data_IF_878200922701
#
_entry.id   IF_878200922701
#
_cell.length_a   1.000
_cell.length_b   1.000
_cell.length_c   1.000
_cell.angle_alpha   90.00
_cell.angle_beta   90.00
_cell.angle_gamma   90.00
#
_symmetry.space_group_name_H-M   'P 1'
#
loop_
_entity.id
_entity.type
_entity.pdbx_description
1 polymer ?
#
# COMPACT_ATOMS: atom_id res chain seq x y z
N UNK A 1 -1.23 -18.28 26.47
CA UNK A 1 -2.16 -17.85 26.16
C UNK A 1 -2.49 -17.83 25.08
N UNK A 2 -3.80 -17.93 24.45
CA UNK A 2 -4.25 -17.78 22.72
C UNK A 2 -4.90 -16.43 22.52
N UNK A 3 -3.93 -15.74 22.06
CA UNK A 3 -4.84 -14.42 21.25
C UNK A 3 -5.97 -14.41 20.54
N UNK A 4 -7.33 -14.22 21.20
CA UNK A 4 -8.11 -14.33 20.40
C UNK A 4 -8.34 -13.40 19.27
N UNK A 5 -8.66 -14.40 18.34
CA UNK A 5 -8.69 -14.10 16.58
C UNK A 5 -9.84 -13.07 16.64
N UNK A 6 -9.28 -11.66 16.90
CA UNK A 6 -11.08 -10.68 16.72
C UNK A 6 -10.56 -10.10 15.43
N UNK A 7 -11.75 -10.65 14.35
CA UNK A 7 -11.89 -10.26 12.70
C UNK A 7 -11.95 -8.97 12.76
N UNK A 8 -11.68 -7.85 13.55
CA UNK A 8 -11.63 -6.68 13.28
C UNK A 8 -10.92 -5.76 12.87
N UNK A 9 -9.53 -6.05 12.83
CA UNK A 9 -8.40 -4.80 12.16
C UNK A 9 -7.95 -5.63 10.79
N UNK A 10 -7.71 -5.44 9.86
CA UNK A 10 -7.18 -5.62 8.68
C UNK A 10 -5.65 -5.12 8.57
N UNK A 11 -4.89 -5.79 8.07
CA UNK A 11 -3.30 -6.25 8.21
C UNK A 11 -2.23 -5.93 7.11
N UNK A 12 -1.71 -5.68 6.71
CA UNK A 12 -0.42 -5.86 5.79
C UNK A 12 0.84 -6.54 6.37
N UNK A 13 0.48 -7.59 5.92
CA UNK A 13 1.91 -8.09 6.31
C UNK A 13 3.42 -7.45 5.55
N UNK A 14 4.40 -7.46 6.12
CA UNK A 14 5.74 -7.06 5.66
C UNK A 14 6.64 -7.69 5.42
N UNK A 15 7.64 -8.08 4.54
CA UNK A 15 9.06 -8.37 5.24
C UNK A 15 10.12 -7.75 4.12
N UNK A 16 10.91 -7.41 4.32
CA UNK A 16 12.24 -7.44 3.53
C UNK A 16 12.94 -8.40 4.08
N UNK A 17 14.23 -8.76 2.45
CA UNK A 17 14.86 -9.85 2.25
C UNK A 17 15.69 -9.83 2.06
N UNK A 18 17.08 -10.16 2.03
CA UNK A 18 18.20 -9.99 1.54
C UNK A 18 18.08 -10.77 0.19
N UNK A 19 19.43 -10.85 -0.18
CA UNK A 19 19.60 -11.51 -1.46
C UNK A 19 20.31 -13.15 -1.17
N UNK A 20 19.92 -13.85 -0.20
CA UNK A 20 19.60 -15.05 0.25
C UNK A 20 18.03 -15.59 0.16
N UNK A 21 17.43 -14.78 0.93
CA UNK A 21 15.73 -14.99 1.13
C UNK A 21 15.50 -14.73 2.27
N UNK A 22 16.76 -14.33 3.40
CA UNK A 22 16.21 -14.12 4.60
C UNK A 22 15.76 -12.78 5.14
N UNK A 23 14.59 -13.10 5.93
CA UNK A 23 14.17 -11.48 6.51
C UNK A 23 15.06 -10.98 6.81
N UNK A 24 15.25 -9.36 6.89
CA UNK A 24 15.80 -8.52 7.50
C UNK A 24 15.61 -7.88 8.50
N UNK A 25 16.31 -7.45 9.60
CA UNK A 25 15.80 -6.39 10.67
C UNK A 25 15.81 -5.28 10.46
N UNK A 26 14.70 -4.43 10.31
CA UNK A 26 15.11 -3.16 9.27
C UNK A 26 15.66 -2.10 10.67
N UNK A 27 16.68 -1.08 10.20
CA UNK A 27 17.29 0.20 10.88
C UNK A 27 15.82 0.36 11.11
N UNK A 28 15.95 0.94 12.49
CA UNK A 28 14.47 2.22 13.24
C UNK A 28 14.47 3.32 12.06
N UNK A 29 15.49 4.01 11.76
CA UNK A 29 14.84 5.19 10.19
C UNK A 29 14.58 4.72 9.04
N UNK A 30 15.05 3.42 8.84
CA UNK A 30 14.03 2.52 7.31
C UNK A 30 12.73 2.33 7.94
N UNK A 31 12.49 1.79 9.04
CA UNK A 31 11.40 1.15 9.11
C UNK A 31 10.53 2.78 9.75
N UNK A 32 10.76 3.57 10.06
CA UNK A 32 10.23 4.98 10.47
C UNK A 32 9.56 5.71 8.36
N UNK A 33 10.31 5.36 7.65
CA UNK A 33 10.41 5.77 6.75
C UNK A 33 8.86 5.08 5.47
N UNK A 34 9.65 4.23 5.60
CA UNK A 34 8.20 2.65 5.28
C UNK A 34 7.34 2.68 5.82
N UNK A 35 7.31 3.13 7.00
CA UNK A 35 5.82 3.24 8.06
C UNK A 35 5.34 4.46 7.26
N UNK A 36 5.65 5.62 7.22
CA UNK A 36 5.47 7.01 6.98
C UNK A 36 5.13 6.98 5.08
N UNK A 37 5.52 6.12 4.74
CA UNK A 37 5.44 5.62 3.27
C UNK A 37 3.93 4.79 2.98
N UNK A 38 3.55 3.97 3.72
CA UNK A 38 2.81 2.78 3.64
C UNK A 38 1.58 3.37 4.20
N UNK A 39 2.00 4.54 5.25
CA UNK A 39 0.59 5.18 6.25
C UNK A 39 0.14 6.72 4.78
N UNK A 40 0.96 6.72 4.50
CA UNK A 40 0.61 8.21 3.29
C UNK A 40 -0.42 7.75 2.27
N UNK A 41 0.09 6.45 1.49
CA UNK A 41 -0.78 5.68 0.59
C UNK A 41 -1.92 5.16 1.19
N UNK A 42 -1.68 4.73 2.32
CA UNK A 42 -2.76 4.10 2.88
C UNK A 42 -3.95 4.88 3.39
N UNK A 43 -3.83 6.90 3.33
CA UNK A 43 -4.16 7.80 3.78
C UNK A 43 -4.85 8.31 2.09
N UNK A 44 -4.25 8.46 1.28
CA UNK A 44 -4.24 8.41 0.08
C UNK A 44 -6.19 7.52 -0.21
N UNK A 45 -5.94 6.42 -0.96
CA UNK A 45 -7.03 5.35 -1.18
C UNK A 45 -7.85 5.47 -0.31
N UNK A 46 -8.08 5.97 1.62
CA UNK A 46 -9.03 6.27 1.95
C UNK A 46 -9.93 7.24 2.14
N UNK A 47 -8.88 8.42 1.53
CA UNK A 47 -9.40 9.63 1.46
C UNK A 47 -10.60 9.56 0.59
N UNK A 48 -9.90 9.38 -0.94
CA UNK A 48 -10.76 8.31 -2.40
C UNK A 48 -11.97 7.64 -2.17
N UNK A 49 -12.01 6.83 -0.77
CA UNK A 49 -12.67 5.97 -0.96
C UNK A 49 -13.97 6.14 0.07
N UNK A 50 -13.82 7.40 0.94
CA UNK A 50 -14.56 8.06 1.94
C UNK A 50 -15.27 9.11 1.51
N UNK A 51 -14.91 9.86 0.65
CA UNK A 51 -14.80 11.09 0.44
C UNK A 51 -14.78 11.94 1.86
N UNK A 52 -13.71 11.94 2.59
CA UNK A 52 -13.14 11.93 3.72
C UNK A 52 -11.83 12.55 3.88
N UNK A 53 -12.20 14.03 5.07
CA UNK A 53 -10.72 14.19 5.71
C UNK A 53 -9.90 12.68 5.90
N UNK A 54 -8.64 12.27 5.59
CA UNK A 54 -8.39 11.06 5.94
C UNK A 54 -7.83 11.09 7.34
N UNK A 55 -7.80 11.67 8.12
CA UNK A 55 -7.47 11.71 9.58
C UNK A 55 -8.35 10.63 10.33
N UNK A 56 -9.12 9.34 9.59
CA UNK A 56 -9.57 9.04 9.89
C UNK A 56 -9.53 7.69 10.47
N UNK A 57 -7.71 7.25 10.04
CA UNK A 57 -6.95 6.22 9.99
C UNK A 57 -6.14 6.14 11.02
N UNK A 58 -6.08 5.32 11.77
CA UNK A 58 -4.72 5.09 12.59
C UNK A 58 -4.17 3.68 11.91
N UNK A 59 -2.73 3.89 11.65
CA UNK A 59 -1.76 2.56 11.38
C UNK A 59 -1.11 2.69 12.76
N UNK A 60 -0.58 1.20 13.22
CA UNK A 60 0.09 1.35 14.24
C UNK A 60 0.94 -0.19 13.36
N UNK A 61 2.17 -0.40 13.91
CA UNK A 61 2.74 -1.81 13.75
C UNK A 61 3.10 -2.84 14.25
N UNK A 62 3.61 -3.85 14.32
CA UNK A 62 4.30 -4.75 14.85
C UNK A 62 5.50 -5.16 14.02
N UNK A 63 6.63 -5.29 14.81
CA UNK A 63 7.75 -5.85 14.42
C UNK A 63 8.10 -7.02 15.27
N UNK A 64 8.53 -8.39 14.62
CA UNK A 64 9.25 -9.71 15.43
C UNK A 64 10.39 -9.41 14.93
N UNK A 65 11.28 -10.07 16.36
CA UNK A 65 12.74 -10.24 16.20
C UNK A 65 12.92 -10.99 14.79
N UNK A 66 12.34 -11.81 14.34
CA UNK A 66 12.69 -12.42 12.54
C UNK A 66 12.41 -11.36 11.68
N UNK A 67 11.88 -10.18 11.73
CA UNK A 67 11.81 -9.30 10.56
C UNK A 67 10.97 -9.20 10.36
N UNK A 68 9.82 -9.61 10.49
CA UNK A 68 8.62 -9.59 10.35
C UNK A 68 7.77 -8.61 10.76
N UNK A 69 7.16 -7.74 9.60
CA UNK A 69 6.23 -6.52 9.84
C UNK A 69 4.92 -6.43 9.74
N UNK A 70 3.83 -6.14 10.73
CA UNK A 70 2.59 -6.08 10.55
C UNK A 70 1.90 -4.93 10.83
N UNK A 71 1.67 -4.10 9.61
CA UNK A 71 0.68 -3.04 9.57
C UNK A 71 -0.61 -3.06 10.11
N UNK A 72 -1.11 -2.53 10.99
CA UNK A 72 -2.35 -3.02 11.43
C UNK A 72 -3.40 -1.34 11.35
N UNK A 73 -4.17 -1.25 10.63
CA UNK A 73 -5.19 0.10 10.26
C UNK A 73 -6.16 -0.53 11.35
N UNK A 74 -6.66 0.58 11.67
CA UNK A 74 -7.52 1.03 13.15
C UNK A 74 -8.30 2.05 12.33
N UNK A 75 -9.49 1.95 12.54
CA UNK A 75 -10.60 2.79 12.71
C UNK A 75 -10.50 4.28 13.71
N UNK A 76 -10.53 5.42 13.75
CA UNK A 76 -10.36 6.21 15.51
C UNK A 76 -11.81 6.37 15.15
N UNK A 77 -12.87 6.27 14.70
CA UNK A 77 -14.45 6.14 14.68
C UNK A 77 -14.62 5.20 16.38
N UNK A 78 -13.84 4.14 16.79
CA UNK A 78 -14.18 3.40 17.77
C UNK A 78 -13.45 4.38 19.17
N UNK A 79 -12.23 4.68 18.44
CA UNK A 79 -11.48 5.39 19.28
C UNK A 79 -12.22 6.68 20.07
N UNK A 80 -12.44 7.35 19.44
CA UNK A 80 -13.36 8.66 20.00
C UNK A 80 -14.20 8.59 20.72
N UNK A 81 -15.59 7.42 20.85
CA UNK A 81 -16.45 7.25 21.46
C UNK A 81 -16.31 6.75 22.74
N UNK A 82 -14.96 6.71 23.17
CA UNK A 82 -14.65 6.81 24.82
C UNK A 82 -14.23 8.11 25.28
N UNK A 83 -14.15 9.12 25.11
CA UNK A 83 -13.31 10.53 25.56
C UNK A 83 -13.99 11.28 25.03
N UNK A 84 -15.18 11.60 24.39
CA UNK A 84 -15.74 12.92 23.99
C UNK A 84 -17.10 13.11 23.87
N UNK A 85 -17.38 12.86 25.42
CA UNK A 85 -18.50 13.66 25.66
C UNK A 85 -18.41 15.10 25.96
N UNK A 86 -18.62 15.92 24.80
CA UNK A 86 -18.50 17.69 24.73
C UNK A 86 -18.81 18.07 23.31
N UNK A 87 -20.19 17.68 23.15
CA UNK A 87 -20.43 19.46 22.76
C UNK A 87 -19.95 19.70 21.29
N UNK A 88 -19.72 19.88 19.48
CA UNK A 88 -20.62 20.67 19.22
C UNK A 88 -21.53 20.17 17.91
N UNK A 89 -22.66 20.53 17.61
CA UNK A 89 -23.62 20.36 16.32
C UNK A 89 -22.93 21.14 15.26
N UNK A 90 -22.56 20.17 13.95
CA UNK A 90 -22.81 20.28 12.48
C UNK A 90 -22.68 19.16 11.87
N UNK A 91 -24.30 18.52 11.94
CA UNK A 91 -24.55 17.44 10.93
C UNK A 91 -23.58 17.79 9.47
N UNK A 92 -22.29 17.02 9.67
CA UNK A 92 -22.26 17.17 7.89
C UNK A 92 -22.68 15.43 8.52
N UNK A 93 -22.74 14.53 7.45
CA UNK A 93 -23.15 13.15 6.94
C UNK A 93 -22.34 12.19 7.50
N UNK A 94 -21.81 12.06 8.69
CA UNK A 94 -20.59 11.41 9.43
C UNK A 94 -20.66 10.42 8.73
N UNK A 95 -19.91 10.01 7.69
CA UNK A 95 -19.68 7.91 7.30
C UNK A 95 -19.70 7.51 7.95
N UNK A 96 -20.58 6.37 8.17
CA UNK A 96 -20.79 5.15 9.12
C UNK A 96 -20.07 4.61 9.83
N UNK A 97 -19.48 4.19 10.62
CA UNK A 97 -18.13 2.94 11.19
C UNK A 97 -18.02 1.76 10.47
N UNK A 98 -19.15 1.22 9.65
CA UNK A 98 -19.09 0.46 8.28
C UNK A 98 -18.58 1.09 7.40
N UNK A 99 -19.05 2.51 6.94
CA UNK A 99 -18.00 2.97 5.85
C UNK A 99 -16.94 2.69 5.89
N UNK A 100 -16.31 3.51 6.86
CA UNK A 100 -14.75 4.10 7.25
C UNK A 100 -14.24 2.73 7.20
N UNK A 101 -14.84 1.79 7.93
CA UNK A 101 -13.66 0.20 8.37
C UNK A 101 -13.93 -0.20 6.46
N UNK A 102 -14.77 -0.12 5.67
CA UNK A 102 -14.59 -0.48 4.39
C UNK A 102 -14.10 0.19 3.72
N UNK A 103 -13.68 1.62 3.96
CA UNK A 103 -12.75 2.34 3.09
C UNK A 103 -11.60 2.20 3.42
N UNK A 104 -10.69 1.83 4.94
CA UNK A 104 -10.00 1.58 5.65
C UNK A 104 -9.08 -0.27 4.22
N UNK A 105 -10.32 -0.61 4.97
CA UNK A 105 -10.36 -1.82 3.72
C UNK A 105 -9.41 -1.53 2.55
N UNK A 106 -10.63 -1.43 1.92
CA UNK A 106 -10.03 -1.05 0.49
C UNK A 106 -8.98 -0.02 0.09
N UNK A 107 -7.86 1.14 0.86
CA UNK A 107 -7.04 1.54 0.93
C UNK A 107 -6.07 0.91 1.43
N UNK A 108 -5.79 -0.29 2.08
CA UNK A 108 -4.94 -1.17 2.49
C UNK A 108 -4.59 -2.47 1.53
N UNK A 109 -5.52 -2.46 0.69
CA UNK A 109 -5.89 -3.26 -0.85
C UNK A 109 -5.23 -2.77 -1.61
N UNK A 110 -5.86 -1.47 -1.72
CA UNK A 110 -5.06 -0.65 -2.77
C UNK A 110 -3.78 -0.52 -3.11
N UNK A 111 -2.96 -0.23 -1.77
CA UNK A 111 -1.48 0.15 -1.46
C UNK A 111 -0.79 -1.13 -1.46
N UNK A 112 -1.20 -2.12 -1.63
CA UNK A 112 -0.94 -3.45 -2.06
C UNK A 112 -0.86 -3.67 -3.26
N UNK A 113 -1.99 -3.08 -3.82
CA UNK A 113 -2.07 -3.42 -5.12
C UNK A 113 -1.14 -2.15 -5.92
N UNK A 114 -1.28 -0.82 -5.87
CA UNK A 114 -0.30 0.11 -5.86
C UNK A 114 1.02 -0.72 -6.01
N UNK A 115 1.59 -1.30 -5.00
CA UNK A 115 3.17 -1.75 -5.21
C UNK A 115 3.26 -2.73 -6.27
N UNK A 116 2.67 -3.35 -6.63
CA UNK A 116 2.34 -4.66 -7.09
C UNK A 116 2.20 -4.08 -8.75
N UNK A 117 1.49 -2.94 -9.27
CA UNK A 117 1.38 -2.58 -10.25
C UNK A 117 2.39 -1.50 -10.42
N UNK A 118 3.40 -0.98 -9.51
CA UNK A 118 4.64 0.02 -9.89
C UNK A 118 5.81 -0.84 -10.21
N UNK A 119 5.90 -2.83 -9.54
CA UNK A 119 6.81 -3.62 -10.03
C UNK A 119 6.14 -4.02 -11.41
N UNK A 120 5.08 -4.21 -11.53
CA UNK A 120 4.55 -4.67 -12.97
C UNK A 120 4.88 -4.14 -14.39
N UNK A 121 4.88 -2.25 -13.98
CA UNK A 121 5.50 -1.22 -14.58
C UNK A 121 6.64 -1.30 -14.80
N UNK A 122 8.07 -1.44 -13.83
CA UNK A 122 9.17 -1.66 -13.94
C UNK A 122 9.23 -3.39 -14.80
N UNK A 123 8.86 -4.09 -14.39
CA UNK A 123 9.01 -5.71 -14.99
C UNK A 123 9.09 -5.55 -16.61
N UNK A 124 7.56 -5.01 -17.33
CA UNK A 124 7.58 -4.90 -18.17
C UNK A 124 8.07 -3.05 -19.10
N UNK A 125 9.20 -2.43 -18.21
CA UNK A 125 9.38 -1.70 -18.89
C UNK A 125 8.44 -0.29 -19.70
N UNK A 126 7.69 -0.34 -19.72
CA UNK A 126 6.04 0.38 -20.06
C UNK A 126 4.63 -0.24 -19.98
N UNK A 127 3.87 0.47 -19.44
CA UNK A 127 2.72 -0.39 -19.24
C UNK A 127 1.56 0.57 -19.55
N UNK A 128 0.51 0.96 -20.32
CA UNK A 128 -0.24 1.53 -20.65
C UNK A 128 -1.84 0.55 -19.72
N UNK A 129 -2.69 1.96 -19.44
CA UNK A 129 -3.84 1.34 -18.39
C UNK A 129 -4.78 1.46 -19.43
N UNK A 130 -5.62 0.16 -19.56
CA UNK A 130 -6.73 0.15 -20.32
C UNK A 130 -7.95 -0.28 -19.58
N UNK A 131 -9.14 0.77 -20.36
CA UNK A 131 -10.42 0.05 -19.49
C UNK A 131 -10.86 -1.26 -19.45
N UNK A 132 -11.14 -2.07 -18.32
CA UNK A 132 -11.54 -3.62 -18.32
C UNK A 132 -13.36 -3.66 -18.68
N UNK A 133 -13.43 -4.58 -18.68
CA UNK A 133 -15.04 -5.18 -19.26
C UNK A 133 -15.76 -4.71 -17.97
N UNK A 134 -14.78 -4.94 -16.73
CA UNK A 134 -16.15 -4.63 -15.63
C UNK A 134 -15.52 -3.70 -15.28
N UNK A 135 -16.65 -2.70 -14.30
CA UNK A 135 -17.24 -1.63 -14.04
C UNK A 135 -16.04 -1.37 -12.53
N UNK A 136 -15.84 -0.28 -12.55
CA UNK A 136 -13.96 0.13 -11.80
C UNK A 136 -12.90 -0.79 -11.39
N UNK A 137 -12.79 -1.23 -12.65
CA UNK A 137 -11.26 -2.26 -12.88
C UNK A 137 -10.51 -1.73 -14.25
N UNK A 138 -9.38 -1.66 -13.88
CA UNK A 138 -8.29 -1.52 -15.37
C UNK A 138 -7.36 -2.71 -15.64
N UNK A 139 -7.22 -2.91 -16.67
CA UNK A 139 -6.10 -3.66 -17.25
C UNK A 139 -4.94 -2.66 -17.22
N UNK A 140 -3.78 -3.30 -16.33
CA UNK A 140 -2.45 -2.36 -17.17
C UNK A 140 -1.77 -3.31 -17.80
N UNK A 141 -1.51 -3.24 -19.56
CA UNK A 141 -0.89 -3.84 -20.08
C UNK A 141 0.21 -3.44 -20.50
N UNK A 142 1.33 -4.75 -20.75
CA UNK A 142 2.34 -4.58 -21.45
C UNK A 142 2.36 -4.21 -22.63
N UNK A 143 3.66 -3.15 -23.04
CA UNK A 143 3.29 -3.18 -24.68
C UNK A 143 4.65 -3.97 -25.46
N UNK A 144 5.10 -4.33 -24.78
CA UNK A 144 6.05 -5.86 -24.93
C UNK A 144 5.55 -6.97 -25.41
N UNK A 145 4.89 -7.28 -24.10
CA UNK A 145 4.90 -8.91 -24.00
C UNK A 145 3.04 -9.15 -23.98
N UNK A 146 2.61 -8.73 -24.34
CA UNK A 146 0.82 -8.72 -24.07
C UNK A 146 0.78 -8.81 -22.69
N UNK A 147 1.47 -8.91 -21.73
CA UNK A 147 1.17 -9.53 -19.66
C UNK A 147 0.07 -8.10 -19.62
N UNK A 148 -0.78 -8.70 -18.66
CA UNK A 148 -1.75 -7.96 -17.86
C UNK A 148 -1.72 -7.87 -16.64
N UNK A 149 -1.88 -7.08 -15.90
CA UNK A 149 -1.95 -6.78 -14.45
C UNK A 149 -3.72 -6.00 -14.21
N UNK A 150 -4.44 -7.11 -13.65
CA UNK A 150 -5.61 -6.34 -13.67
C UNK A 150 -6.01 -5.17 -11.93
N UNK A 151 -6.47 -4.42 -11.95
CA UNK A 151 -6.22 -3.27 -10.76
C UNK A 151 -7.51 -2.79 -10.88
N UNK A 152 -8.12 -1.92 -9.89
CA UNK A 152 -8.64 -1.04 -9.15
C UNK A 152 -8.34 0.31 -9.91
N UNK A 153 -9.49 1.04 -10.33
CA UNK A 153 -9.14 2.38 -11.48
C UNK A 153 -8.36 3.21 -10.43
N UNK A 154 -8.22 3.31 -9.08
CA UNK A 154 -8.29 4.21 -8.22
C UNK A 154 -6.58 3.70 -8.29
N UNK A 155 -5.85 2.66 -8.32
CA UNK A 155 -5.01 2.23 -8.25
C UNK A 155 -4.51 2.55 -9.77
N UNK A 156 -4.87 2.63 -10.78
CA UNK A 156 -3.93 2.66 -12.36
C UNK A 156 -4.18 4.31 -12.66
N UNK A 157 -5.17 4.97 -11.06
CA UNK A 157 -4.73 6.70 -11.56
C UNK A 157 -3.55 6.51 -10.11
N UNK A 158 -3.60 6.42 -9.27
CA UNK A 158 -2.77 6.60 -8.44
C UNK A 158 -1.19 6.48 -9.29
N UNK A 159 -1.07 5.71 -9.80
CA UNK A 159 0.50 5.09 -10.68
C UNK A 159 0.88 6.51 -11.40
N UNK A 160 -0.13 7.03 -12.08
CA UNK A 160 0.15 8.58 -12.69
C UNK A 160 0.21 9.43 -11.94
N UNK A 161 -0.36 9.69 -10.48
CA UNK A 161 -0.34 10.31 -9.66
C UNK A 161 1.12 11.08 -9.39
N UNK A 162 1.53 12.30 -9.60
CA UNK A 162 3.25 12.77 -8.64
C UNK A 162 3.84 12.47 -7.27
N UNK A 163 2.26 12.84 -6.96
CA UNK A 163 2.75 12.82 -5.41
C UNK A 163 2.38 11.06 -4.65
N UNK A 164 1.95 10.31 -5.70
CA UNK A 164 2.01 9.11 -5.06
C UNK A 164 3.61 8.00 -5.70
N UNK A 165 3.87 8.68 -7.02
CA UNK A 165 5.09 8.34 -7.05
C UNK A 165 6.29 8.52 -6.41
N UNK A 166 6.06 9.68 -5.80
CA UNK A 166 7.09 10.82 -5.08
C UNK A 166 6.92 10.11 -3.32
N UNK A 167 5.84 9.20 -3.14
CA UNK A 167 5.99 8.29 -1.78
C UNK A 167 6.41 6.71 -1.97
N UNK A 168 6.10 6.17 -3.50
CA UNK A 168 6.60 4.95 -3.84
C UNK A 168 7.86 5.48 -3.52
N UNK A 169 8.54 6.51 -4.41
CA UNK A 169 9.53 6.56 -4.40
C UNK A 169 10.61 6.58 -3.16
N UNK A 170 10.25 7.79 -2.44
CA UNK A 170 10.59 7.32 -0.75
C UNK A 170 10.56 5.41 -0.09
N UNK A 171 9.66 5.04 -0.53
CA UNK A 171 9.13 3.79 -0.34
C UNK A 171 10.27 3.00 -0.47
N UNK A 172 11.07 2.92 -1.57
CA UNK A 172 11.61 2.18 -2.27
C UNK A 172 13.37 2.50 -2.19
N UNK A 173 13.36 3.83 -2.09
CA UNK A 173 14.92 4.35 -1.48
C UNK A 173 15.26 4.06 0.19
N UNK A 174 14.05 4.48 0.80
CA UNK A 174 14.54 3.42 2.44
C UNK A 174 15.09 2.31 2.53
N UNK A 175 14.06 1.44 1.37
CA UNK A 175 14.43 0.21 1.83
C UNK A 175 15.61 -0.49 1.42
N UNK A 176 15.95 0.01 -0.47
CA UNK A 176 17.21 -0.19 -0.62
C UNK A 176 18.43 0.29 -0.34
N UNK A 177 18.81 1.66 0.32
CA UNK A 177 19.40 2.06 1.39
C UNK A 177 19.76 1.10 2.55
N UNK A 178 19.05 -0.82 2.97
CA UNK A 178 19.15 -1.36 4.15
C UNK A 178 20.22 -2.16 3.30
N UNK A 179 19.86 -2.35 1.30
CA UNK A 179 20.68 -3.65 0.58
C UNK A 179 19.63 -4.87 0.96
N UNK A 180 18.27 -4.46 0.69
CA UNK A 180 17.24 -5.20 0.74
C UNK A 180 17.73 -5.79 -0.92
N UNK A 181 16.85 -7.36 -1.24
CA UNK A 181 16.76 -7.64 -2.77
C UNK A 181 15.32 -7.88 -2.69
N UNK A 182 14.47 -8.23 -2.19
CA UNK A 182 12.72 -8.37 -2.28
C UNK A 182 12.50 -8.13 -1.10
N UNK A 183 10.94 -7.65 -1.10
CA UNK A 183 9.38 -7.09 -0.62
C UNK A 183 8.33 -8.55 -0.49
N UNK A 184 8.04 -8.55 0.55
CA UNK A 184 6.94 -9.68 0.08
C UNK A 184 5.95 -8.69 1.16
N UNK A 185 4.89 -8.43 0.25
CA UNK A 185 3.71 -7.93 0.70
C UNK A 185 2.53 -8.35 0.75
N UNK A 186 2.10 -8.72 1.38
CA UNK A 186 0.46 -9.46 1.70
C UNK A 186 -1.13 -8.88 2.48
N UNK A 187 -1.77 -9.20 2.39
CA UNK A 187 -3.05 -8.58 2.83
C UNK A 187 -3.58 -10.11 3.66
N UNK A 188 -3.82 -10.29 4.97
CA UNK A 188 -3.95 -11.13 5.82
C UNK A 188 -3.06 -12.23 6.37
N UNK A 189 -2.23 -11.71 7.16
CA UNK A 189 -0.88 -12.63 7.37
C UNK A 189 -1.23 -14.30 7.09
N UNK A 190 -2.41 -14.87 8.24
CA UNK A 190 -3.07 -16.54 8.16
C UNK A 190 -3.45 -16.79 7.12
N UNK A 191 -3.27 -15.96 6.02
CA UNK A 191 -3.85 -16.45 4.24
C UNK A 191 -2.89 -16.40 3.73
N UNK A 192 -1.95 -17.45 3.43
CA UNK A 192 -0.68 -17.68 2.91
C UNK A 192 -0.85 -17.06 1.04
N UNK A 193 -1.63 -17.47 0.75
CA UNK A 193 -2.46 -18.07 -0.88
C UNK A 193 -2.76 -16.48 -1.39
N UNK A 194 -2.58 -15.35 -0.51
CA UNK A 194 -3.60 -13.87 -0.89
C UNK A 194 -1.91 -13.00 -0.63
N UNK A 195 -0.42 -13.36 -0.38
CA UNK A 195 0.28 -13.04 0.03
C UNK A 195 1.14 -12.64 -1.46
N UNK A 196 1.50 -11.45 -2.01
CA UNK A 196 2.11 -10.50 -2.97
C UNK A 196 3.84 -10.82 -2.45
N UNK A 197 4.60 -11.28 -3.67
CA UNK A 197 6.05 -11.30 -3.71
C UNK A 197 6.46 -10.82 -4.32
N UNK A 198 7.23 -9.38 -3.98
CA UNK A 198 8.00 -8.70 -5.06
C UNK A 198 9.62 -8.38 -5.08
N UNK A 199 10.00 -8.88 -5.91
CA UNK A 199 11.71 -8.67 -5.84
C UNK A 199 11.42 -6.65 -6.00
N UNK A 200 12.90 -6.39 -5.35
CA UNK A 200 13.50 -5.21 -5.06
C UNK A 200 14.17 -5.60 -6.08
N UNK A 201 14.75 -5.62 -7.25
CA UNK A 201 16.17 -6.02 -8.30
C UNK A 201 16.37 -4.65 -7.96
N UNK A 202 18.36 -4.44 -7.86
CA UNK A 202 18.53 -2.95 -7.97
C UNK A 202 18.66 -3.58 -9.90
N UNK A 203 17.56 -3.58 -10.26
CA UNK A 203 17.54 -3.15 -11.73
C UNK A 203 17.06 -1.78 -11.78
N UNK A 204 18.12 -1.48 -12.88
CA UNK A 204 18.50 -0.25 -13.67
C UNK A 204 16.97 0.90 -13.06
N UNK A 205 15.98 0.37 -13.16
CA UNK A 205 14.59 0.95 -13.76
C UNK A 205 14.03 1.12 -12.59
N UNK A 206 14.45 0.71 -11.13
CA UNK A 206 14.33 0.95 -10.04
C UNK A 206 14.62 2.23 -9.54
N UNK A 207 16.38 1.95 -9.52
CA UNK A 207 17.43 2.58 -9.45
C UNK A 207 17.02 4.30 -9.70
N UNK A 208 17.05 4.33 -11.23
CA UNK A 208 16.84 5.50 -12.10
C UNK A 208 15.58 5.91 -11.68
N UNK A 209 13.95 5.29 -11.56
CA UNK A 209 13.19 5.67 -10.45
C UNK A 209 12.98 6.21 -9.00
N UNK A 210 14.11 5.82 -8.40
CA UNK A 210 14.49 6.35 -6.78
C UNK A 210 15.48 7.76 -7.25
N UNK A 211 15.95 7.60 -8.66
CA UNK A 211 16.86 8.88 -9.05
C UNK A 211 16.31 9.95 -9.33
N UNK A 212 15.40 9.66 -10.23
CA UNK A 212 14.56 11.16 -10.77
C UNK A 212 13.59 10.62 -12.10
N UNK A 213 13.70 9.19 -12.47
CA UNK A 213 13.33 8.80 -13.26
C UNK A 213 11.79 8.69 -13.78
N UNK A 214 10.35 8.68 -14.10
CA UNK A 214 9.13 8.82 -14.24
C UNK A 214 8.90 7.60 -14.08
N UNK A 215 8.09 6.86 -13.49
CA UNK A 215 7.57 5.45 -13.67
C UNK A 215 6.94 5.01 -15.07
N UNK A 216 7.34 3.94 -15.36
CA UNK A 216 7.25 3.73 -16.93
C UNK A 216 5.46 3.05 -16.97
N UNK A 217 4.92 4.45 -17.16
CA UNK A 217 3.40 4.09 -17.40
C UNK A 217 2.99 5.41 -18.19
N UNK A 218 2.15 4.95 -19.05
CA UNK A 218 1.28 5.82 -19.62
C UNK A 218 -0.07 6.58 -19.21
N UNK A 219 -0.45 7.99 -19.93
CA UNK A 219 -1.74 7.82 -19.45
C UNK A 219 -2.85 7.43 -20.32
N UNK A 220 -3.34 7.72 -20.09
CA UNK A 220 -5.09 6.91 -20.56
C UNK A 220 -4.84 7.68 -22.21
N UNK A 221 -4.96 6.96 -23.25
CA UNK A 221 -5.26 7.51 -24.63
C UNK A 221 -6.33 8.29 -24.99
#
# INVERSE_FOLDING_TARGET
MKLGHRPEHSRIHFKVQDATGLNMVLSRDVLRRTYAAVKELCRHFCETAADSDGNALSISFIESQSGDIVFIVDDLGELSSASHHRLRRFHRDSPSSDGIRLAAQAAMRNTVFLAQATMFAFEFGGVRPVPASQDGLVDLVSEETSQRLRVPAEVARALLDPDMQDTMREFFAAIGEQGAASIVIGLDPDTPERRLEFLIPAIDDVIDFVDGAPLPVQGPA
#
